data_IF_771768511771
#
_entry.id   IF_771768511771
#
_cell.length_a   1.000
_cell.length_b   1.000
_cell.length_c   1.000
_cell.angle_alpha   90.00
_cell.angle_beta   90.00
_cell.angle_gamma   90.00
#
_symmetry.space_group_name_H-M   'P 1'
#
loop_
_entity.id
_entity.type
_entity.pdbx_description
1 polymer ?
#
# COMPACT_ATOMS: atom_id res chain seq x y z
N UNK A 1 -6.20 -18.86 -17.59
CA UNK A 1 -6.57 -18.61 -16.20
C UNK A 1 -8.59 -18.17 -17.23
N UNK A 2 -9.51 -18.77 -16.53
CA UNK A 2 -10.76 -18.84 -16.90
C UNK A 2 -11.32 -17.13 -16.45
N UNK A 3 -12.23 -17.10 -16.98
CA UNK A 3 -12.77 -16.05 -16.46
C UNK A 3 -13.30 -15.86 -15.43
N UNK A 4 -14.31 -16.72 -15.02
CA UNK A 4 -14.82 -16.66 -13.27
C UNK A 4 -13.40 -17.17 -12.23
N UNK A 5 -12.48 -17.84 -12.58
CA UNK A 5 -11.60 -17.97 -11.45
C UNK A 5 -10.79 -16.76 -11.99
N UNK A 6 -10.77 -16.00 -12.52
CA UNK A 6 -9.93 -14.84 -12.51
C UNK A 6 -10.78 -13.92 -11.25
N UNK A 7 -12.02 -13.75 -11.81
CA UNK A 7 -13.27 -12.92 -10.89
C UNK A 7 -12.83 -13.68 -9.41
N UNK A 8 -13.36 -14.64 -9.25
CA UNK A 8 -12.83 -15.12 -7.59
C UNK A 8 -11.68 -14.70 -7.25
N UNK A 9 -10.37 -14.70 -7.86
CA UNK A 9 -9.05 -14.14 -7.68
C UNK A 9 -9.54 -13.10 -7.46
N UNK A 10 -9.84 -11.76 -8.03
CA UNK A 10 -9.85 -10.83 -7.82
C UNK A 10 -11.06 -10.52 -6.20
N UNK A 11 -11.83 -10.84 -6.25
CA UNK A 11 -12.99 -10.91 -5.08
C UNK A 11 -12.21 -11.22 -3.66
N UNK A 12 -11.37 -12.51 -4.01
CA UNK A 12 -10.59 -12.95 -2.51
C UNK A 12 -9.92 -12.32 -2.26
N UNK A 13 -9.23 -11.44 -3.41
CA UNK A 13 -8.34 -10.80 -2.64
C UNK A 13 -8.31 -9.21 -2.14
N UNK A 14 -9.14 -8.84 -2.85
CA UNK A 14 -9.96 -7.35 -2.16
C UNK A 14 -10.21 -7.99 -1.15
N UNK A 15 -11.11 -9.06 -1.35
CA UNK A 15 -11.98 -9.44 0.52
C UNK A 15 -10.98 -9.38 1.50
N UNK A 16 -9.87 -10.00 1.33
CA UNK A 16 -8.92 -10.40 2.02
C UNK A 16 -8.14 -8.70 2.45
N UNK A 17 -7.54 -8.21 1.13
CA UNK A 17 -6.66 -6.74 1.45
C UNK A 17 -7.71 -5.97 2.78
N UNK A 18 -8.63 -5.86 1.81
CA UNK A 18 -9.91 -5.28 2.65
C UNK A 18 -10.05 -5.47 4.56
N UNK A 19 -9.83 -7.35 4.77
CA UNK A 19 -10.01 -7.28 6.29
C UNK A 19 -9.10 -6.87 6.16
N UNK A 20 -7.70 -6.98 5.90
CA UNK A 20 -5.99 -6.81 6.54
C UNK A 20 -6.31 -4.91 7.02
N UNK A 21 -6.66 -4.58 6.06
CA UNK A 21 -6.97 -3.03 6.46
C UNK A 21 -7.97 -2.54 7.63
N UNK A 22 -9.12 -3.35 7.28
CA UNK A 22 -10.11 -2.51 8.41
C UNK A 22 -9.73 -3.60 10.44
N UNK A 23 -8.45 -4.18 10.08
CA UNK A 23 -8.19 -4.93 11.27
C UNK A 23 -6.85 -3.83 11.88
N UNK A 24 -5.86 -3.66 10.83
CA UNK A 24 -4.81 -2.57 10.94
C UNK A 24 -4.60 -1.25 10.47
N UNK A 25 -5.64 -1.02 9.91
CA UNK A 25 -5.91 0.36 9.40
C UNK A 25 -5.24 0.52 8.15
N UNK A 26 -4.17 -0.67 7.51
CA UNK A 26 -3.30 -0.09 6.39
C UNK A 26 -2.72 -1.39 5.62
N UNK A 27 -2.36 -1.69 4.06
CA UNK A 27 -1.80 -3.01 3.98
C UNK A 27 -2.94 -3.47 2.92
N UNK A 28 -4.44 -3.34 2.17
CA UNK A 28 -4.95 -3.14 1.51
C UNK A 28 -3.82 -3.18 0.07
N UNK A 29 -3.13 -1.83 -0.46
CA UNK A 29 -2.09 -2.29 -1.53
C UNK A 29 -1.14 -3.61 -1.25
N UNK A 30 -0.50 -3.77 -0.16
CA UNK A 30 0.59 -4.62 0.09
C UNK A 30 0.30 -5.64 0.14
N UNK A 31 -1.47 -6.40 0.24
CA UNK A 31 -1.96 -7.32 0.29
C UNK A 31 -2.16 -8.09 -1.37
N UNK A 32 -3.42 -6.72 -2.05
CA UNK A 32 -3.60 -7.03 -3.24
C UNK A 32 -2.35 -7.27 -3.79
N UNK A 33 -1.55 -6.36 -3.81
CA UNK A 33 0.37 -6.54 -4.74
C UNK A 33 0.53 -7.94 -4.34
N UNK A 34 0.84 -8.16 -3.68
CA UNK A 34 1.49 -9.50 -3.01
C UNK A 34 0.54 -10.86 -3.94
N UNK A 35 -0.60 -10.50 -3.47
CA UNK A 35 -1.90 -11.92 -4.35
C UNK A 35 -1.84 -11.32 -5.74
N UNK A 36 -1.96 -10.69 -6.20
CA UNK A 36 -2.67 -10.21 -7.69
C UNK A 36 -1.40 -10.41 -8.22
N UNK A 37 0.04 -10.18 -8.20
CA UNK A 37 1.52 -9.77 -8.53
C UNK A 37 1.78 -11.52 -8.61
N UNK A 38 1.77 -12.49 -7.95
CA UNK A 38 1.71 -13.68 -8.26
C UNK A 38 0.89 -14.42 -9.13
N UNK A 39 -0.33 -13.80 -9.48
CA UNK A 39 -1.55 -14.41 -10.91
C UNK A 39 -1.32 -13.16 -12.24
N UNK A 40 -0.29 -12.18 -11.72
CA UNK A 40 -0.35 -11.32 -13.23
C UNK A 40 0.86 -10.37 -12.86
N UNK A 41 1.20 -9.88 -13.95
CA UNK A 41 2.13 -8.63 -13.93
C UNK A 41 1.69 -7.48 -12.33
N UNK A 42 2.90 -7.21 -12.01
CA UNK A 42 2.61 -6.38 -11.28
C UNK A 42 2.15 -4.83 -11.41
N UNK A 43 2.38 -4.37 -12.88
CA UNK A 43 1.89 -3.01 -13.09
C UNK A 43 0.16 -3.22 -13.10
N UNK A 44 -0.65 -4.14 -14.19
CA UNK A 44 -1.92 -4.86 -13.94
C UNK A 44 -2.09 -4.63 -12.43
N UNK A 45 -1.53 -5.41 -11.79
CA UNK A 45 -2.44 -5.27 -10.13
C UNK A 45 -2.42 -4.20 -9.70
N UNK A 46 -1.11 -3.09 -10.01
CA UNK A 46 -1.46 -2.03 -9.38
C UNK A 46 -2.27 -1.02 -10.18
N UNK A 47 -2.88 -1.82 -11.48
CA UNK A 47 -3.76 -0.51 -11.84
C UNK A 47 -5.20 -1.30 -11.57
N UNK A 48 -5.45 -2.29 -10.85
CA UNK A 48 -6.74 -2.83 -10.78
C UNK A 48 -6.95 -2.46 -9.02
N UNK A 49 -5.76 -2.39 -8.61
CA UNK A 49 -5.60 -1.53 -7.23
C UNK A 49 -6.29 0.13 -7.06
N UNK A 50 -5.96 0.77 -8.51
CA UNK A 50 -6.02 2.39 -8.02
C UNK A 50 -7.67 2.60 -7.62
N UNK A 51 -8.28 2.35 -7.62
CA UNK A 51 -9.50 2.60 -7.09
C UNK A 51 -10.33 2.22 -6.18
N UNK A 52 -10.15 1.11 -5.49
CA UNK A 52 -10.75 0.38 -4.09
C UNK A 52 -9.89 1.33 -2.92
N UNK A 53 -8.31 0.98 -3.37
CA UNK A 53 -7.37 2.02 -2.96
C UNK A 53 -7.49 2.90 -2.40
N UNK A 54 -7.68 3.96 -3.49
CA UNK A 54 -8.58 5.50 -3.28
C UNK A 54 -9.51 5.65 -2.85
N UNK A 55 -10.48 5.07 -2.91
CA UNK A 55 -12.12 4.82 -1.96
C UNK A 55 -11.33 4.78 -0.21
N UNK A 56 -10.73 3.98 -0.05
CA UNK A 56 -10.62 3.18 1.03
C UNK A 56 -10.15 4.34 1.72
N UNK A 57 -8.65 4.46 1.34
CA UNK A 57 -7.91 5.76 1.63
C UNK A 57 -8.59 6.90 2.37
N UNK A 58 -9.33 7.64 1.25
CA UNK A 58 -9.99 8.35 1.21
C UNK A 58 -11.33 8.68 2.36
N UNK A 59 -11.53 7.13 2.84
CA UNK A 59 -12.28 7.24 3.83
C UNK A 59 -11.56 7.27 4.98
N UNK A 60 -10.50 6.83 5.42
CA UNK A 60 -9.64 7.09 6.23
C UNK A 60 -9.62 8.37 7.19
N UNK A 61 -8.90 9.11 5.33
CA UNK A 61 -8.52 10.88 5.30
C UNK A 61 -9.43 11.31 6.09
N UNK A 62 -10.30 11.21 5.44
CA UNK A 62 -11.76 11.89 5.72
C UNK A 62 -12.45 11.88 7.49
N UNK A 63 -12.16 10.79 7.78
CA UNK A 63 -12.56 10.18 9.51
C UNK A 63 -12.21 11.18 10.56
N UNK A 64 -11.89 12.57 10.61
CA UNK A 64 -11.59 13.33 11.45
C UNK A 64 -11.17 14.98 10.94
N UNK A 65 -10.94 15.94 12.01
CA UNK A 65 -10.75 17.52 11.32
C UNK A 65 -9.08 17.53 11.09
N UNK A 66 -8.61 16.82 11.19
CA UNK A 66 -7.01 17.35 11.19
C UNK A 66 -6.36 17.14 9.66
N UNK A 67 -7.12 16.96 8.51
CA UNK A 67 -7.00 17.14 7.38
C UNK A 67 -6.15 18.18 7.08
N UNK A 68 -7.11 19.62 6.96
CA UNK A 68 -6.00 20.49 7.08
C UNK A 68 -4.08 20.79 7.54
N UNK A 69 -4.32 20.42 8.69
CA UNK A 69 -3.33 20.27 9.61
C UNK A 69 -2.20 19.24 9.34
N UNK A 70 -2.29 18.51 9.18
CA UNK A 70 -1.61 17.75 8.48
C UNK A 70 -1.43 17.62 7.06
N UNK A 71 -2.63 18.04 6.31
CA UNK A 71 -1.96 18.64 5.18
C UNK A 71 -0.39 19.71 4.71
N UNK A 72 -0.96 20.55 5.82
CA UNK A 72 0.33 21.91 6.24
C UNK A 72 1.67 21.05 6.69
N UNK A 73 1.63 20.06 7.38
CA UNK A 73 2.57 19.39 8.06
C UNK A 73 3.32 19.00 7.33
N UNK A 74 2.56 17.79 6.40
CA UNK A 74 3.09 17.09 5.61
C UNK A 74 3.75 17.26 3.98
N UNK A 75 3.35 18.58 3.81
CA UNK A 75 3.10 18.84 2.28
C UNK A 75 4.63 18.31 1.34
N UNK A 76 5.69 18.43 2.18
CA UNK A 76 6.86 18.42 1.73
C UNK A 76 7.05 16.82 1.68
N UNK A 77 6.61 15.78 2.73
CA UNK A 77 6.60 14.31 2.48
C UNK A 77 5.84 14.10 0.76
N UNK A 78 4.40 14.64 0.89
CA UNK A 78 3.49 14.31 -0.36
C UNK A 78 4.03 15.08 -1.55
N UNK A 79 4.87 15.75 -1.43
CA UNK A 79 5.65 16.13 -2.94
C UNK A 79 6.55 15.48 -3.05
N UNK A 80 7.28 14.09 -2.14
CA UNK A 80 8.25 13.78 -1.98
C UNK A 80 7.77 12.32 -2.76
N UNK A 81 6.61 12.23 -2.03
CA UNK A 81 6.25 11.08 -2.72
C UNK A 81 5.55 10.63 -4.13
N UNK A 82 4.87 12.21 -4.63
CA UNK A 82 4.88 12.54 -5.99
C UNK A 82 5.46 11.96 -6.88
N UNK A 83 6.83 12.79 -6.82
CA UNK A 83 7.76 12.92 -7.47
C UNK A 83 8.57 11.57 -7.34
N UNK A 84 8.55 10.99 -6.53
CA UNK A 84 9.12 9.40 -6.27
C UNK A 84 8.26 8.33 -6.84
N UNK A 85 7.08 8.62 -6.78
CA UNK A 85 6.43 7.13 -7.53
C UNK A 85 6.37 7.45 -8.98
N UNK A 86 5.82 8.74 -9.37
CA UNK A 86 5.85 9.17 -10.73
C UNK A 86 7.12 8.68 -11.59
N UNK A 87 8.07 9.61 -10.73
CA UNK A 87 9.67 8.76 -11.48
C UNK A 87 9.87 7.65 -11.39
N UNK A 88 9.45 6.61 -10.28
CA UNK A 88 9.70 5.00 -9.97
C UNK A 88 8.77 4.65 -10.54
N UNK A 89 7.54 5.02 -11.24
CA UNK A 89 6.37 4.51 -12.14
C UNK A 89 7.05 3.70 -13.16
N UNK A 90 7.91 4.09 -13.99
CA UNK A 90 8.96 3.97 -14.92
C UNK A 90 9.44 2.51 -14.56
N UNK A 91 10.10 1.74 -13.47
CA UNK A 91 10.20 0.87 -13.23
C UNK A 91 9.24 -0.53 -13.42
N UNK A 92 8.34 0.05 -12.59
CA UNK A 92 7.28 -1.12 -12.44
C UNK A 92 6.31 -0.98 -13.98
N UNK A 93 6.39 -0.57 -14.88
CA UNK A 93 5.91 -0.59 -16.03
C UNK A 93 7.25 -1.26 -17.05
N UNK A 94 8.25 -0.62 -17.12
CA UNK A 94 9.17 -0.76 -18.43
C UNK A 94 10.09 -1.93 -17.83
N UNK A 95 10.42 -2.52 -16.55
CA UNK A 95 11.27 -3.54 -16.37
C UNK A 95 10.84 -4.77 -16.30
N UNK A 96 11.31 -5.92 -16.85
CA UNK A 96 10.49 -7.17 -17.03
C UNK A 96 9.96 -7.57 -15.62
N UNK A 97 8.28 -8.16 -16.15
CA UNK A 97 7.74 -8.63 -15.02
C UNK A 97 8.30 -9.33 -13.90
N UNK A 98 9.02 -10.06 -14.08
CA UNK A 98 9.68 -11.08 -13.39
C UNK A 98 10.79 -10.30 -12.54
N UNK A 99 11.87 -9.75 -13.11
CA UNK A 99 12.41 -8.39 -11.89
C UNK A 99 11.69 -7.63 -11.16
N UNK A 100 10.59 -7.09 -11.91
CA UNK A 100 9.53 -6.13 -11.07
C UNK A 100 8.95 -6.74 -9.41
N UNK A 101 8.88 -7.68 -10.06
CA UNK A 101 7.89 -9.16 -9.27
C UNK A 101 9.08 -9.35 -7.65
N UNK A 102 10.41 -9.56 -8.30
CA UNK A 102 11.18 -9.71 -7.38
C UNK A 102 11.28 -8.71 -6.27
N UNK A 103 11.17 -7.25 -6.99
CA UNK A 103 10.96 -5.66 -6.63
C UNK A 103 10.31 -6.04 -5.23
N UNK A 104 8.76 -6.15 -6.12
CA UNK A 104 8.14 -6.37 -4.72
C UNK A 104 8.14 -7.21 -3.66
N UNK A 105 8.74 -8.77 -3.77
CA UNK A 105 8.84 -9.64 -3.15
C UNK A 105 10.23 -9.39 -1.30
N UNK A 106 11.15 -8.18 -2.46
CA UNK A 106 11.82 -7.52 -1.52
C UNK A 106 11.26 -6.21 -0.49
N UNK A 107 10.29 -5.57 -1.70
CA UNK A 107 9.67 -4.73 -0.56
C UNK A 107 8.63 -5.41 0.32
N UNK A 108 8.54 -6.52 0.10
CA UNK A 108 7.36 -7.09 0.96
C UNK A 108 8.04 -7.75 2.32
N UNK A 109 9.32 -8.51 2.02
CA UNK A 109 10.26 -9.12 3.34
C UNK A 109 10.75 -7.98 3.78
N UNK A 110 11.12 -6.85 3.55
CA UNK A 110 11.54 -5.63 3.93
C UNK A 110 10.75 -5.14 5.31
N UNK A 111 9.60 -4.73 4.82
CA UNK A 111 8.39 -4.28 5.61
C UNK A 111 8.22 -5.52 6.46
N UNK A 112 7.88 -6.52 6.10
CA UNK A 112 7.57 -7.71 7.46
C UNK A 112 8.43 -7.63 8.00
N UNK A 113 9.87 -7.95 8.01
CA UNK A 113 11.40 -7.69 8.63
C UNK A 113 11.46 -6.94 9.71
N UNK A 114 11.07 -5.71 9.38
CA UNK A 114 10.94 -4.76 9.79
C UNK A 114 9.74 -4.45 11.35
N UNK A 115 8.91 -4.60 10.56
CA UNK A 115 7.54 -4.74 11.11
C UNK A 115 7.55 -5.75 12.25
N UNK A 116 8.18 -6.88 12.26
CA UNK A 116 7.99 -8.20 13.29
C UNK A 116 9.20 -7.46 13.96
N UNK A 117 10.11 -6.80 14.04
CA UNK A 117 11.30 -6.22 15.40
C UNK A 117 10.76 -5.14 15.76
N UNK A 118 9.73 -4.53 15.07
CA UNK A 118 9.15 -3.47 15.82
C UNK A 118 9.86 -2.74 16.93
N UNK A 119 11.18 -1.87 16.23
CA UNK A 119 11.92 -1.35 17.08
C UNK A 119 10.90 0.22 17.33
N UNK A 120 11.71 0.44 18.61
CA UNK A 120 10.77 1.55 19.53
C UNK A 120 11.42 3.03 19.21
N UNK A 121 11.31 3.37 17.69
CA UNK A 121 11.49 4.46 17.03
C UNK A 121 10.97 5.42 17.79
N UNK A 122 11.73 6.92 17.92
CA UNK A 122 11.24 8.20 18.54
C UNK A 122 11.93 9.30 17.73
N UNK A 123 10.99 10.25 16.61
CA UNK A 123 11.40 10.99 15.63
C UNK A 123 12.08 12.69 16.68
N UNK A 124 12.80 13.48 16.80
CA UNK A 124 12.47 14.34 17.53
C UNK A 124 12.14 15.34 16.31
N UNK A 125 11.25 16.41 16.87
CA UNK A 125 10.75 17.20 16.01
C UNK A 125 11.44 18.38 15.15
N UNK A 126 12.54 18.53 15.57
CA UNK A 126 13.64 19.10 14.72
C UNK A 126 14.58 18.39 13.44
N UNK A 127 13.93 16.89 13.67
CA UNK A 127 14.50 16.26 12.37
C UNK A 127 13.59 16.38 11.19
N UNK A 128 12.17 16.55 11.94
CA UNK A 128 10.95 16.24 10.85
C UNK A 128 11.00 17.03 9.33
N UNK A 129 11.06 18.28 9.51
CA UNK A 129 11.21 19.12 8.35
C UNK A 129 12.37 18.24 7.05
N UNK A 130 13.39 17.83 7.50
CA UNK A 130 14.37 17.38 6.84
C UNK A 130 14.14 15.86 6.47
N UNK A 131 13.47 15.43 7.13
CA UNK A 131 13.43 13.68 7.03
C UNK A 131 11.87 13.20 6.31
N UNK A 132 11.13 14.33 6.49
CA UNK A 132 9.95 14.37 5.88
C UNK A 132 9.82 14.01 4.64
N UNK A 133 10.70 15.25 3.58
CA UNK A 133 10.45 15.04 1.66
C UNK A 133 11.48 13.61 2.00
N UNK A 134 12.41 13.37 2.69
CA UNK A 134 13.22 12.35 1.87
C UNK A 134 12.59 10.63 2.48
N UNK A 135 11.84 10.80 3.56
CA UNK A 135 10.83 9.91 3.60
C UNK A 135 9.98 9.43 2.54
N UNK A 136 9.38 10.83 1.88
CA UNK A 136 8.18 11.12 0.96
C UNK A 136 9.16 10.22 -0.45
N UNK A 137 10.14 10.88 -0.55
CA UNK A 137 10.74 10.29 -1.94
C UNK A 137 10.91 8.94 -1.50
N UNK A 138 11.75 8.52 -0.60
CA UNK A 138 12.01 7.14 -1.07
C UNK A 138 11.09 6.37 -0.77
N UNK A 139 9.58 6.73 0.10
CA UNK A 139 8.64 5.67 0.14
C UNK A 139 7.55 6.00 -1.57
N UNK A 140 7.87 6.69 -2.12
CA UNK A 140 7.49 7.51 -3.67
C UNK A 140 8.25 6.68 -4.47
N UNK A 141 9.98 6.30 -4.54
CA UNK A 141 10.46 5.49 -5.55
C UNK A 141 9.96 4.04 -5.10
N UNK A 142 9.80 3.42 -3.86
CA UNK A 142 9.36 2.25 -3.44
C UNK A 142 8.23 1.73 -4.22
N UNK A 143 7.43 2.71 -3.80
CA UNK A 143 5.70 2.92 -4.75
C UNK A 143 5.84 2.64 -5.86
N UNK A 144 6.39 3.52 -6.90
CA UNK A 144 6.16 3.47 -8.12
C UNK A 144 6.80 2.43 -8.47
N UNK A 145 8.13 1.71 -7.74
CA UNK A 145 8.90 0.51 -8.36
C UNK A 145 7.62 -0.78 -8.16
N UNK A 146 7.04 -1.03 -6.94
CA UNK A 146 6.34 -2.15 -6.85
C UNK A 146 4.67 -1.95 -6.35
N UNK A 147 4.28 -0.74 -6.20
CA UNK A 147 2.96 -0.70 -5.67
C UNK A 147 2.81 -0.67 -4.57
N UNK A 148 4.18 -0.86 -3.62
CA UNK A 148 3.68 -1.04 -1.87
C UNK A 148 3.86 0.66 -0.96
N UNK A 149 2.78 0.85 -0.33
CA UNK A 149 3.27 2.41 0.06
C UNK A 149 3.54 2.55 1.46
N UNK A 150 3.99 1.45 2.10
CA UNK A 150 4.22 0.95 3.50
C UNK A 150 5.21 1.41 3.54
N UNK A 151 6.35 1.30 3.42
CA UNK A 151 7.86 1.68 3.88
C UNK A 151 8.02 2.89 3.18
N UNK A 152 8.99 3.72 3.89
CA UNK A 152 9.38 4.63 4.96
C UNK A 152 8.61 4.98 5.94
N UNK A 153 6.88 5.23 5.16
CA UNK A 153 5.53 6.10 5.31
C UNK A 153 4.91 5.60 6.20
N UNK A 154 5.25 4.53 6.74
CA UNK A 154 4.64 4.45 8.07
C UNK A 154 5.02 4.14 9.53
N UNK A 155 6.73 4.10 8.88
CA UNK A 155 6.95 3.57 10.21
C UNK A 155 7.34 5.17 10.81
N UNK A 156 8.13 5.89 9.80
CA UNK A 156 7.89 6.97 10.35
C UNK A 156 7.02 7.91 11.09
N UNK A 157 5.69 7.56 10.43
CA UNK A 157 4.58 8.52 11.18
C UNK A 157 4.39 8.22 11.98
N UNK A 158 4.57 6.79 12.48
CA UNK A 158 4.61 5.74 13.79
C UNK A 158 5.19 6.45 14.75
N UNK A 159 6.15 6.87 14.64
CA UNK A 159 7.38 7.99 14.86
C UNK A 159 7.33 8.93 15.50
N UNK A 160 6.13 9.52 15.00
CA UNK A 160 6.22 11.52 15.27
C UNK A 160 5.26 11.37 16.36
N UNK A 161 4.52 10.29 17.11
CA UNK A 161 3.76 10.43 18.37
C UNK A 161 2.41 10.67 18.19
N UNK A 162 2.16 11.08 17.11
CA UNK A 162 0.91 11.22 16.62
C UNK A 162 -0.05 10.80 17.60
N UNK A 163 -1.14 11.64 17.52
CA UNK A 163 -2.54 11.01 18.42
C UNK A 163 -2.79 9.86 17.61
N UNK A 164 -4.05 9.04 17.93
CA UNK A 164 -4.14 7.80 17.48
C UNK A 164 -5.19 8.04 15.96
N UNK A 165 -6.10 9.00 15.90
CA UNK A 165 -7.19 9.84 14.76
C UNK A 165 -5.99 10.49 14.18
N UNK A 166 -5.42 11.48 14.60
CA UNK A 166 -4.22 12.16 13.58
C UNK A 166 -3.53 11.30 12.84
N UNK A 167 -2.49 9.78 13.03
CA UNK A 167 -2.17 8.71 12.66
C UNK A 167 -2.55 8.01 11.47
N UNK A 168 -4.28 7.77 11.69
CA UNK A 168 -4.91 7.46 11.03
C UNK A 168 -5.09 8.28 9.93
N UNK A 169 -5.77 9.31 9.86
CA UNK A 169 -5.73 10.54 8.63
C UNK A 169 -4.49 10.41 8.02
N UNK A 170 -3.17 10.64 8.50
CA UNK A 170 -1.98 11.05 8.29
C UNK A 170 -1.62 9.47 7.17
N UNK A 171 -1.80 8.54 7.96
CA UNK A 171 -1.61 6.97 6.70
C UNK A 171 -2.71 7.42 5.50
N UNK A 172 -3.80 7.98 5.89
CA UNK A 172 -5.09 8.08 5.23
C UNK A 172 -4.33 9.36 3.57
N UNK A 173 -4.12 10.62 4.65
CA UNK A 173 -3.36 11.16 3.29
C UNK A 173 -2.09 10.57 2.63
N UNK A 174 -0.87 9.90 2.84
CA UNK A 174 -0.02 9.36 2.40
C UNK A 174 -0.36 8.30 1.59
N UNK A 175 -1.18 7.55 1.79
CA UNK A 175 -1.86 6.28 0.58
C UNK A 175 -2.68 6.83 -0.22
N UNK A 176 -3.38 8.05 0.19
CA UNK A 176 -4.44 8.78 -1.07
C UNK A 176 -3.12 9.22 -2.05
N UNK A 177 -2.66 9.98 -1.83
CA UNK A 177 -1.13 10.86 -2.59
C UNK A 177 -0.37 9.90 -3.02
N UNK A 178 -0.13 8.61 -2.74
CA UNK A 178 0.68 7.31 -3.55
C UNK A 178 -0.16 7.11 -4.76
N UNK A 179 -1.46 6.97 -3.67
CA UNK A 179 -2.71 5.80 -5.06
C UNK A 179 -2.46 6.86 -6.10
N UNK A 180 -2.75 8.50 -6.24
CA UNK A 180 -2.85 9.05 -7.42
C UNK A 180 -1.70 9.07 -8.02
N UNK A 181 -0.82 9.38 -7.36
CA UNK A 181 0.74 9.36 -8.04
C UNK A 181 0.79 8.30 -8.77
N UNK A 182 0.46 6.82 -7.87
CA UNK A 182 0.84 5.98 -8.94
C UNK A 182 0.02 5.93 -10.05
N UNK A 183 -1.65 5.69 -9.87
CA UNK A 183 -2.34 6.51 -10.93
C UNK A 183 -1.94 7.32 -12.01
N UNK A 184 -1.04 8.17 -11.76
CA UNK A 184 -0.65 9.07 -12.72
C UNK A 184 0.15 8.76 -13.14
N UNK A 185 1.82 7.77 -12.80
CA UNK A 185 2.75 7.49 -13.29
C UNK A 185 2.16 6.33 -14.27
N UNK A 186 1.73 5.42 -13.85
CA UNK A 186 0.68 4.45 -14.75
C UNK A 186 0.05 5.10 -15.89
N UNK A 187 -0.53 5.64 -15.62
CA UNK A 187 -1.42 6.34 -16.91
C UNK A 187 0.06 7.16 -17.68
N UNK A 188 1.40 8.04 -17.70
CA UNK A 188 1.80 8.69 -18.10
C UNK A 188 2.94 7.34 -18.95
N UNK A 189 2.94 6.03 -18.32
CA UNK A 189 3.75 5.25 -19.10
C UNK A 189 2.87 4.39 -19.69
N UNK A 190 1.61 4.30 -20.04
CA UNK A 190 0.36 3.20 -20.55
C UNK A 190 -0.13 1.89 -20.22
N UNK A 191 0.24 2.08 -18.78
CA UNK A 191 -0.35 0.74 -18.13
C UNK A 191 -0.97 1.11 -17.23
N UNK A 192 -2.03 2.22 -17.35
CA UNK A 192 -3.55 2.40 -17.11
C UNK A 192 -4.47 2.14 -18.25
N UNK A 193 -5.33 0.91 -18.15
CA UNK A 193 -5.94 0.88 -19.34
C UNK A 193 -7.68 0.94 -19.18
N UNK A 194 -8.36 1.17 -20.28
CA UNK A 194 -9.89 0.77 -19.39
C UNK A 194 -10.56 0.01 -19.08
N UNK A 195 -9.85 -1.28 -19.44
CA UNK A 195 -10.30 -2.51 -19.21
C UNK A 195 -10.12 -2.56 -17.18
N UNK A 196 -8.96 -2.14 -16.93
CA UNK A 196 -8.47 -2.57 -15.77
C UNK A 196 -9.46 -1.49 -14.85
N UNK A 197 -9.70 -0.61 -15.18
CA UNK A 197 -10.52 0.26 -14.36
C UNK A 197 -11.67 -0.07 -14.08
N UNK A 198 -12.42 -0.84 -15.34
CA UNK A 198 -13.84 -1.48 -15.23
C UNK A 198 -13.57 -2.50 -14.36
N UNK A 199 -12.83 -3.57 -13.91
CA UNK A 199 -12.28 -4.50 -13.10
C UNK A 199 -12.08 -3.80 -11.56
N UNK A 200 -11.21 -3.03 -11.48
CA UNK A 200 -11.06 -1.88 -10.12
C UNK A 200 -12.32 -1.59 -10.11
N UNK A 201 -13.35 -0.96 -10.32
CA UNK A 201 -14.57 -0.39 -9.85
C UNK A 201 -15.34 -1.94 -9.70
N UNK A 202 -15.00 -2.99 -9.99
CA UNK A 202 -15.79 -4.52 -9.27
C UNK A 202 -15.11 -4.99 -7.80
N UNK A 203 -13.91 -4.45 -8.31
CA UNK A 203 -12.85 -4.59 -6.91
C UNK A 203 -13.37 -4.00 -5.40
N UNK A 204 -14.01 -2.83 -5.47
CA UNK A 204 -14.50 -1.84 -4.74
C UNK A 204 -15.24 -2.76 -3.47
N UNK A 205 -16.29 -3.16 -4.26
CA UNK A 205 -17.55 -3.93 -3.16
C UNK A 205 -17.05 -5.19 -2.25
N UNK A 206 -16.04 -6.03 -2.47
CA UNK A 206 -14.93 -6.78 -1.70
C UNK A 206 -14.60 -6.56 -0.91
N UNK A 207 -13.60 -4.71 -1.61
CA UNK A 207 -12.47 -4.27 -0.65
C UNK A 207 -13.28 -3.47 0.38
N UNK A 208 -14.74 -2.50 0.18
CA UNK A 208 -14.93 -2.68 1.40
C UNK A 208 -16.02 -3.32 2.44
N UNK A 209 -16.50 -4.43 1.52
CA UNK A 209 -16.80 -5.45 2.50
C UNK A 209 -16.16 -6.52 3.50
N UNK A 210 -14.53 -6.31 2.98
CA UNK A 210 -13.38 -6.65 3.59
C UNK A 210 -13.42 -5.97 4.68
N UNK A 211 -12.89 -4.67 4.42
CA UNK A 211 -12.61 -3.65 5.21
C UNK A 211 -13.54 -3.92 6.50
N UNK A 212 -14.97 -3.51 6.43
CA UNK A 212 -15.95 -3.53 7.35
C UNK A 212 -16.01 -4.89 8.40
N UNK A 213 -15.84 -6.05 7.67
CA UNK A 213 -15.53 -7.24 8.45
C UNK A 213 -14.39 -7.17 9.56
N UNK A 214 -13.33 -6.61 8.28
CA UNK A 214 -11.97 -6.61 9.79
C UNK A 214 -12.01 -5.50 10.81
N UNK A 215 -12.91 -4.33 10.58
CA UNK A 215 -12.85 -3.43 11.75
C UNK A 215 -14.07 -4.09 12.78
N UNK A 216 -15.02 -5.19 12.55
CA UNK A 216 -15.85 -6.12 13.55
C UNK A 216 -14.83 -7.03 13.79
N UNK A 217 -14.01 -8.03 12.98
CA UNK A 217 -13.01 -8.97 13.46
C UNK A 217 -12.03 -7.96 14.94
N UNK A 218 -11.60 -6.73 14.29
CA UNK A 218 -10.82 -6.20 15.02
C UNK A 218 -10.68 -5.84 16.63
N UNK A 219 -12.56 -6.06 17.02
CA UNK A 219 -12.92 -5.49 18.55
C UNK A 219 -12.63 -7.24 19.08
N UNK A 220 -12.72 -8.03 18.47
CA UNK A 220 -12.68 -9.58 18.95
C UNK A 220 -11.55 -10.32 18.84
N UNK A 221 -10.82 -10.05 18.72
CA UNK A 221 -8.71 -10.52 18.49
C UNK A 221 -8.19 -9.66 18.65
N UNK A 222 -6.70 -10.29 19.34
CA UNK A 222 -5.42 -9.10 19.86
C UNK A 222 -5.13 -8.94 18.11
N UNK A 223 -5.14 -7.37 18.37
CA UNK A 223 -4.20 -6.76 17.24
C UNK A 223 -2.63 -7.20 17.02
N UNK A 224 -2.24 -7.85 18.06
CA UNK A 224 -0.70 -8.06 18.37
C UNK A 224 -0.76 -9.14 17.37
N UNK A 225 -1.39 -10.84 17.55
CA UNK A 225 -1.71 -11.58 16.88
C UNK A 225 -1.68 -11.34 15.50
N UNK A 226 -2.76 -10.90 15.11
CA UNK A 226 -3.47 -10.72 13.75
C UNK A 226 -2.02 -10.22 12.94
N UNK A 227 -1.70 -9.07 13.69
CA UNK A 227 -0.49 -8.24 13.07
C UNK A 227 0.62 -9.50 12.73
N UNK A 228 0.33 -10.17 13.59
CA UNK A 228 2.12 -10.97 13.28
C UNK A 228 1.79 -12.02 11.91
N UNK A 229 0.73 -12.77 12.73
CA UNK A 229 0.11 -13.61 11.55
C UNK A 229 0.04 -13.30 9.94
N UNK A 230 -0.11 -12.27 9.36
CA UNK A 230 0.00 -10.88 8.82
C UNK A 230 1.31 -11.05 8.36
N UNK A 231 1.79 -10.44 8.71
CA UNK A 231 3.85 -10.04 8.83
C UNK A 231 4.05 -11.46 8.27
N UNK A 232 3.89 -12.70 8.98
CA UNK A 232 4.17 -14.30 8.56
C UNK A 232 3.82 -14.49 7.08
N UNK A 233 2.45 -13.68 6.56
CA UNK A 233 1.61 -14.14 5.58
C UNK A 233 2.68 -13.40 4.42
N UNK A 234 2.80 -12.23 4.42
CA UNK A 234 3.64 -11.19 4.03
C UNK A 234 5.49 -11.72 3.06
N UNK A 235 5.58 -12.42 4.22
CA UNK A 235 6.97 -13.21 4.52
C UNK A 235 6.93 -14.12 3.59
N UNK A 236 6.10 -14.72 3.30
CA UNK A 236 5.76 -16.16 2.55
C UNK A 236 5.56 -15.39 1.19
N UNK A 237 4.59 -14.28 0.92
CA UNK A 237 4.06 -13.74 -0.19
C UNK A 237 6.15 -13.79 -0.84
N UNK A 238 6.70 -12.66 -0.20
CA UNK A 238 7.85 -11.94 -0.61
C UNK A 238 8.61 -13.45 -1.10
N UNK A 239 8.72 -14.42 -0.27
CA UNK A 239 9.59 -15.22 -1.00
C UNK A 239 9.37 -15.94 -2.02
N UNK A 240 8.17 -16.05 -2.03
CA UNK A 240 7.45 -16.85 -3.42
C UNK A 240 7.95 -15.91 -4.16
N UNK A 241 7.70 -14.43 -4.61
CA UNK A 241 7.73 -13.98 -5.60
C UNK A 241 9.65 -13.34 -6.00
N UNK A 242 10.03 -13.53 -4.74
CA UNK A 242 11.48 -13.10 -5.00
C UNK A 242 12.20 -15.01 -5.56
N UNK A 243 11.50 -15.96 -5.57
CA UNK A 243 11.79 -16.80 -5.58
C UNK A 243 11.73 -17.37 -7.21
N UNK A 244 11.02 -16.32 -7.31
CA UNK A 244 10.34 -16.75 -9.73
C UNK A 244 11.60 -16.36 -10.17
N UNK A 245 12.95 -15.50 -10.27
CA UNK A 245 13.35 -15.46 -11.36
C UNK A 245 14.48 -16.46 -11.27
N UNK A 246 14.45 -17.15 -10.50
CA UNK A 246 15.97 -18.46 -10.07
C UNK A 246 14.74 -19.92 -10.30
N UNK A 247 13.68 -20.02 -10.59
CA UNK A 247 13.27 -21.19 -11.41
C UNK A 247 12.76 -21.29 -12.78
#
# INVERSE_FOLDING_TARGET
MNEYTFLLLLTVTFLLAGLVKGVTGMGLPTVAMGLLGTAMAPAAAAAILVIPSLLTNLWQLLAGPALLSLLRRFWAMMLGIVLGTVGGAALLVRVDPLWSGLALGIALMGYAGYALISPALSIPARAEPWLSPLVGLVTGIITGATGVFVMPAVPYLQALRLDKDELVQALGLSFTVSTLALAAGLLVHGALQVDQLGLSSLAILPALAGMWLGQRIRARISARRFRQCFLLFLLLLGLELISRPFF
#
